data_IF_701868598599
#
_entry.id   IF_701868598599
#
_cell.length_a   1.000
_cell.length_b   1.000
_cell.length_c   1.000
_cell.angle_alpha   90.00
_cell.angle_beta   90.00
_cell.angle_gamma   90.00
#
_symmetry.space_group_name_H-M   'P 1'
#
loop_
_entity.id
_entity.type
_entity.pdbx_description
1 polymer ?
#
# COMPACT_ATOMS: atom_id res chain seq x y z
N UNK A 1 5.88 23.54 -9.05
CA UNK A 1 6.90 22.69 -9.69
C UNK A 1 7.87 22.75 -8.22
N UNK A 2 7.70 23.68 -6.89
CA UNK A 2 8.94 23.38 -5.94
C UNK A 2 8.50 22.07 -5.13
N UNK A 3 6.96 22.30 -5.13
CA UNK A 3 6.03 20.80 -4.11
C UNK A 3 6.19 19.94 -5.01
N UNK A 4 6.51 19.47 -5.81
CA UNK A 4 6.83 18.45 -7.00
C UNK A 4 7.87 18.24 -6.84
N UNK A 5 9.26 18.61 -6.74
CA UNK A 5 10.54 18.49 -6.45
C UNK A 5 11.24 18.25 -5.56
N UNK A 6 10.20 18.84 -3.90
CA UNK A 6 10.39 18.74 -2.99
C UNK A 6 9.94 17.20 -2.75
N UNK A 7 9.08 16.69 -3.05
CA UNK A 7 8.38 15.35 -2.81
C UNK A 7 9.22 14.36 -3.74
N UNK A 8 9.40 14.65 -4.92
CA UNK A 8 10.18 14.11 -5.66
C UNK A 8 11.74 13.59 -4.60
N UNK A 9 12.00 14.45 -4.42
CA UNK A 9 13.23 14.09 -3.95
C UNK A 9 13.43 13.22 -2.22
N UNK A 10 12.03 13.67 -1.52
CA UNK A 10 12.08 13.11 -0.32
C UNK A 10 11.73 11.58 -0.41
N UNK A 11 11.14 11.54 -1.93
CA UNK A 11 10.40 9.91 -2.24
C UNK A 11 11.61 8.85 -2.31
N UNK A 12 12.60 9.66 -3.18
CA UNK A 12 13.71 8.80 -3.87
C UNK A 12 14.81 9.07 -2.83
N UNK A 13 15.53 9.52 -1.92
CA UNK A 13 16.27 9.79 -1.32
C UNK A 13 16.06 9.30 0.32
N UNK A 14 14.81 9.27 0.75
CA UNK A 14 14.32 9.39 2.36
C UNK A 14 13.60 7.78 2.99
N UNK A 15 12.99 7.69 1.36
CA UNK A 15 11.98 6.43 2.08
C UNK A 15 12.82 5.19 1.49
N UNK A 16 12.85 4.41 2.39
CA UNK A 16 13.52 3.05 1.77
C UNK A 16 12.53 2.03 0.92
N UNK A 17 13.14 1.57 -0.36
CA UNK A 17 12.35 0.46 -0.99
C UNK A 17 11.97 -0.36 0.08
N UNK A 18 10.42 -0.82 -0.23
CA UNK A 18 10.13 -1.94 0.47
C UNK A 18 9.47 -2.90 -0.93
N UNK A 19 9.85 -4.54 -0.65
CA UNK A 19 9.65 -5.75 -1.56
C UNK A 19 8.89 -6.28 -1.25
N UNK A 20 7.55 -6.77 -1.99
CA UNK A 20 6.48 -7.75 -1.77
C UNK A 20 6.94 -9.09 -1.75
N UNK A 21 6.97 -10.02 -1.19
CA UNK A 21 7.23 -11.38 -1.78
C UNK A 21 5.43 -12.04 -1.68
N UNK A 22 5.02 -13.17 -2.43
CA UNK A 22 3.48 -13.54 -2.66
C UNK A 22 3.82 -14.82 -2.80
N UNK A 23 2.37 -15.79 -2.33
CA UNK A 23 2.51 -17.03 -2.56
C UNK A 23 0.84 -17.26 -2.30
N UNK A 24 0.14 -18.12 -3.24
CA UNK A 24 -1.08 -18.45 -3.09
C UNK A 24 -1.18 -20.36 -2.84
N UNK A 25 -2.12 -20.61 -1.63
CA UNK A 25 -2.03 -21.65 -0.92
C UNK A 25 -3.77 -22.58 -1.53
N UNK A 26 -3.67 -23.36 -1.77
CA UNK A 26 -4.92 -24.54 -2.05
C UNK A 26 -5.42 -25.25 -1.15
N UNK A 27 -6.11 -24.97 -0.32
CA UNK A 27 -6.65 -25.80 0.58
C UNK A 27 -8.42 -26.91 -0.02
N UNK A 28 -8.29 -27.74 0.27
CA UNK A 28 -8.49 -29.18 0.25
C UNK A 28 -8.39 -30.55 0.79
N UNK A 29 -9.28 -31.12 -0.54
CA UNK A 29 -9.30 -32.71 -0.51
C UNK A 29 -7.93 -33.54 -0.55
N UNK A 30 -7.36 -34.27 -0.05
CA UNK A 30 -6.62 -35.38 -0.54
C UNK A 30 -6.69 -35.88 -1.63
N UNK A 31 -6.60 -36.26 -2.95
CA UNK A 31 -6.56 -36.78 -4.62
C UNK A 31 -7.12 -37.91 -4.18
N UNK A 32 -6.82 -38.69 -3.55
CA UNK A 32 -7.11 -40.24 -3.15
C UNK A 32 -8.83 -40.37 -2.73
N UNK A 33 -9.59 -39.13 -2.62
CA UNK A 33 -11.16 -38.92 -2.18
C UNK A 33 -11.92 -38.31 -3.29
N UNK A 34 -11.09 -38.00 -4.59
CA UNK A 34 -12.24 -37.12 -5.25
C UNK A 34 -13.52 -38.08 -6.04
N UNK A 35 -13.48 -39.06 -5.56
CA UNK A 35 -14.90 -39.76 -5.68
C UNK A 35 -16.47 -39.52 -5.28
N UNK A 36 -16.05 -38.62 -4.30
CA UNK A 36 -16.75 -38.03 -3.35
C UNK A 36 -16.99 -36.35 -2.92
N UNK A 37 -16.45 -35.72 -3.88
CA UNK A 37 -16.27 -34.18 -3.90
C UNK A 37 -17.52 -34.07 -3.98
N UNK A 38 -18.14 -32.96 -2.45
CA UNK A 38 -19.85 -33.01 -1.89
C UNK A 38 -20.02 -31.55 -2.11
N UNK A 39 -21.11 -30.54 -2.37
CA UNK A 39 -20.81 -29.26 -2.03
C UNK A 39 -20.92 -29.13 -0.73
N UNK A 40 -20.90 -29.67 0.39
CA UNK A 40 -20.99 -29.45 1.58
C UNK A 40 -19.33 -29.66 2.08
N UNK A 41 -17.84 -30.06 1.19
CA UNK A 41 -17.08 -30.44 1.70
C UNK A 41 -16.46 -28.93 0.85
N UNK A 42 -16.82 -28.36 -0.24
CA UNK A 42 -16.79 -27.10 -0.53
C UNK A 42 -16.96 -26.03 0.12
N UNK A 43 -17.84 -26.03 0.93
CA UNK A 43 -18.78 -25.04 2.06
C UNK A 43 -17.83 -24.69 3.36
N UNK A 44 -17.06 -26.04 3.76
CA UNK A 44 -16.47 -27.01 4.53
C UNK A 44 -15.26 -26.10 4.78
N UNK A 45 -14.20 -26.32 3.24
CA UNK A 45 -13.10 -25.84 3.08
C UNK A 45 -13.25 -24.16 3.02
N UNK A 46 -14.18 -23.50 2.93
CA UNK A 46 -14.08 -21.77 2.11
C UNK A 46 -14.08 -21.50 4.36
N UNK A 47 -15.35 -22.00 4.91
CA UNK A 47 -14.83 -21.66 6.23
C UNK A 47 -13.43 -22.17 6.84
N UNK A 48 -13.11 -22.87 6.49
CA UNK A 48 -11.42 -23.38 7.41
C UNK A 48 -10.66 -22.24 6.33
N UNK A 49 -10.57 -21.61 5.49
CA UNK A 49 -9.87 -20.50 4.96
C UNK A 49 -9.91 -19.63 6.27
N UNK A 50 -10.88 -18.57 6.46
CA UNK A 50 -11.06 -17.90 7.81
C UNK A 50 -9.94 -18.35 8.83
N UNK A 51 -10.53 -19.61 9.39
CA UNK A 51 -9.31 -19.61 10.57
C UNK A 51 -7.91 -20.09 10.10
N UNK A 52 -7.62 -20.64 8.85
CA UNK A 52 -6.37 -20.83 8.63
C UNK A 52 -5.77 -19.54 8.43
N UNK A 53 -6.16 -18.46 7.93
CA UNK A 53 -5.57 -16.91 7.94
C UNK A 53 -5.40 -16.44 8.91
N UNK A 54 -6.21 -16.66 9.96
CA UNK A 54 -5.73 -16.25 11.69
C UNK A 54 -5.04 -17.43 11.92
N UNK A 55 -4.77 -18.64 11.88
CA UNK A 55 -4.23 -19.22 12.39
C UNK A 55 -2.19 -18.77 11.80
N UNK A 56 -2.21 -18.38 10.47
CA UNK A 56 -1.00 -17.41 10.15
C UNK A 56 -0.36 -16.59 10.81
N UNK A 57 -1.29 -15.92 11.35
CA UNK A 57 -1.29 -14.18 11.76
C UNK A 57 -0.85 -14.88 13.25
N UNK A 58 -0.80 -15.98 14.19
CA UNK A 58 -0.91 -16.54 15.19
C UNK A 58 0.76 -15.94 15.44
N UNK A 59 1.24 -15.32 16.68
CA UNK A 59 2.36 -15.03 17.42
C UNK A 59 3.06 -16.44 17.34
N UNK A 60 2.69 -17.55 17.39
CA UNK A 60 3.09 -18.83 17.56
C UNK A 60 4.04 -19.28 16.42
N UNK A 61 3.05 -19.43 15.54
CA UNK A 61 3.21 -19.69 14.27
C UNK A 61 4.74 -18.33 13.59
N UNK A 62 4.50 -17.92 13.64
CA UNK A 62 5.30 -16.50 13.38
C UNK A 62 6.46 -16.44 13.67
N UNK A 63 6.96 -17.14 15.45
CA UNK A 63 7.75 -16.90 16.34
C UNK A 63 8.68 -18.62 15.99
N UNK A 64 8.23 -19.79 15.55
CA UNK A 64 8.60 -20.54 14.83
C UNK A 64 8.91 -20.18 13.44
N UNK A 65 8.53 -20.12 12.44
CA UNK A 65 8.73 -19.37 11.40
C UNK A 65 10.32 -18.49 11.58
N UNK A 66 10.14 -17.92 12.48
CA UNK A 66 11.59 -16.83 12.39
C UNK A 66 12.67 -17.55 12.96
N UNK A 67 12.26 -18.60 13.97
CA UNK A 67 13.15 -19.77 14.98
C UNK A 67 13.83 -20.33 13.38
N UNK A 68 13.54 -21.22 12.59
CA UNK A 68 13.37 -21.93 11.30
C UNK A 68 14.14 -21.09 9.95
N UNK A 69 14.52 -19.60 10.63
CA UNK A 69 14.85 -18.71 9.40
C UNK A 69 16.32 -18.36 9.98
N UNK A 70 17.35 -17.78 9.35
CA UNK A 70 18.51 -17.34 9.40
C UNK A 70 18.67 -16.00 9.83
N UNK A 71 17.53 -15.25 9.67
CA UNK A 71 17.31 -13.69 10.21
C UNK A 71 16.87 -13.73 11.95
N UNK A 72 17.31 -12.91 12.50
CA UNK A 72 16.90 -11.98 13.90
C UNK A 72 15.46 -11.15 13.80
N UNK A 73 14.48 -11.48 13.48
CA UNK A 73 13.56 -10.39 13.19
C UNK A 73 12.62 -10.61 14.40
N UNK A 74 12.18 -9.14 15.09
CA UNK A 74 10.80 -9.14 15.79
C UNK A 74 9.59 -9.53 15.33
N UNK A 75 8.90 -10.65 16.24
CA UNK A 75 7.60 -11.24 15.81
C UNK A 75 6.30 -10.26 15.51
N UNK A 76 6.60 -9.33 16.20
CA UNK A 76 5.91 -7.57 16.28
C UNK A 76 5.62 -7.20 15.16
N UNK A 77 6.75 -7.26 14.30
CA UNK A 77 7.60 -6.46 12.97
C UNK A 77 7.14 -7.20 12.01
N UNK A 78 7.04 -9.23 12.36
CA UNK A 78 7.26 -9.78 10.97
C UNK A 78 5.38 -9.55 10.96
N UNK A 79 4.36 -10.00 12.11
CA UNK A 79 3.37 -9.74 11.98
C UNK A 79 2.69 -8.16 11.06
N UNK A 80 3.59 -7.11 11.38
CA UNK A 80 2.56 -5.96 10.72
C UNK A 80 3.10 -6.14 9.30
N UNK A 81 3.88 -7.10 8.63
CA UNK A 81 4.50 -6.73 7.34
C UNK A 81 3.78 -7.95 6.60
N UNK A 82 3.33 -9.18 7.70
CA UNK A 82 2.73 -10.46 6.64
C UNK A 82 0.67 -9.77 6.37
N UNK A 83 0.67 -10.32 5.18
CA UNK A 83 -0.69 -9.93 4.85
C UNK A 83 -1.09 -11.64 4.28
N UNK A 84 -2.58 -11.66 4.77
CA UNK A 84 -2.81 -12.83 4.35
C UNK A 84 -4.90 -12.19 3.91
N UNK A 85 -4.58 -13.03 2.57
CA UNK A 85 -6.11 -12.76 2.28
C UNK A 85 -6.53 -13.91 1.21
N UNK A 86 -8.16 -14.03 2.01
CA UNK A 86 -8.67 -15.12 1.24
C UNK A 86 -9.24 -14.86 -0.44
N UNK A 87 -9.38 -15.50 -1.27
CA UNK A 87 -9.40 -15.54 -2.24
C UNK A 87 -11.12 -15.42 -2.69
N UNK A 88 -12.24 -14.82 -3.05
CA UNK A 88 -13.37 -14.94 -2.79
C UNK A 88 -14.30 -15.99 -3.53
N UNK A 89 -14.77 -16.70 -3.14
CA UNK A 89 -15.49 -18.11 -4.13
C UNK A 89 -14.52 -19.00 -4.37
N UNK A 90 -13.25 -19.24 -3.77
CA UNK A 90 -12.26 -20.09 -4.04
C UNK A 90 -11.89 -20.79 -2.67
N UNK A 91 -11.19 -21.96 -3.18
CA UNK A 91 -10.44 -22.76 -1.32
C UNK A 91 -9.26 -21.59 -2.03
N UNK A 92 -8.78 -20.95 -1.78
CA UNK A 92 -7.07 -20.33 -1.79
C UNK A 92 -6.94 -19.41 -1.21
N UNK A 93 -5.70 -19.13 -0.50
CA UNK A 93 -5.23 -18.25 0.77
C UNK A 93 -3.84 -17.41 -0.27
N UNK A 94 -4.02 -16.01 -0.05
CA UNK A 94 -3.14 -15.79 -0.45
C UNK A 94 -2.00 -15.10 0.78
N UNK A 95 -0.85 -15.23 0.70
CA UNK A 95 0.13 -14.65 1.40
C UNK A 95 1.18 -13.87 1.02
N UNK A 96 1.07 -12.66 2.03
CA UNK A 96 2.39 -11.84 1.58
C UNK A 96 3.17 -11.32 2.04
N UNK A 97 3.92 -11.26 2.33
CA UNK A 97 5.09 -10.94 3.25
C UNK A 97 6.13 -9.36 2.72
N UNK A 98 6.10 -8.36 3.05
CA UNK A 98 6.78 -7.13 3.18
C UNK A 98 8.14 -6.98 3.83
N UNK A 99 9.08 -6.51 2.85
CA UNK A 99 10.85 -6.32 3.75
C UNK A 99 10.97 -5.52 2.59
N UNK A 100 12.18 -4.45 3.51
CA UNK A 100 13.33 -3.82 3.17
C UNK A 100 14.02 -4.53 1.97
N UNK A 101 14.70 -6.23 2.28
CA UNK A 101 15.26 -6.66 1.58
C UNK A 101 14.52 -7.82 0.94
N UNK A 102 15.10 -7.76 -0.46
CA UNK A 102 14.02 -8.99 -1.09
C UNK A 102 14.43 -10.33 -1.51
N UNK A 103 15.46 -10.66 -0.80
CA UNK A 103 15.64 -11.66 0.20
C UNK A 103 15.21 -12.35 1.52
N UNK A 104 14.92 -11.35 2.56
CA UNK A 104 14.58 -11.38 3.41
C UNK A 104 12.84 -11.91 3.04
N UNK A 105 12.28 -10.62 2.25
CA UNK A 105 10.87 -11.06 2.27
C UNK A 105 10.83 -12.58 1.49
N UNK A 106 11.44 -13.38 0.69
CA UNK A 106 11.39 -14.40 0.06
C UNK A 106 11.43 -15.43 1.22
N UNK A 107 12.32 -15.32 1.92
CA UNK A 107 12.94 -16.72 2.56
C UNK A 107 12.06 -16.62 3.87
N UNK A 108 11.54 -15.37 4.33
CA UNK A 108 10.63 -15.36 5.11
C UNK A 108 9.10 -15.38 5.12
N UNK A 109 8.77 -15.32 3.74
CA UNK A 109 7.52 -16.07 3.37
C UNK A 109 7.27 -17.36 3.41
N UNK A 110 8.47 -18.31 2.47
CA UNK A 110 8.60 -19.40 2.40
C UNK A 110 8.95 -20.02 3.69
N UNK A 111 9.20 -19.88 4.52
CA UNK A 111 9.07 -20.25 6.22
C UNK A 111 7.64 -20.36 7.07
N UNK A 112 7.36 -18.84 6.61
CA UNK A 112 5.61 -18.31 7.17
C UNK A 112 4.90 -19.92 6.15
N UNK A 113 4.68 -20.04 4.90
CA UNK A 113 3.97 -21.07 4.86
C UNK A 113 4.63 -22.34 4.67
N UNK A 114 6.00 -22.77 4.78
CA UNK A 114 6.25 -24.24 5.34
C UNK A 114 5.81 -24.54 6.71
N UNK A 115 5.82 -23.73 7.59
CA UNK A 115 5.29 -23.78 8.98
C UNK A 115 4.08 -23.76 8.93
N UNK A 116 3.04 -22.90 8.16
CA UNK A 116 1.62 -22.79 8.18
C UNK A 116 1.49 -24.44 7.46
N UNK A 117 2.07 -24.96 6.90
CA UNK A 117 1.53 -26.07 5.99
C UNK A 117 1.70 -27.30 6.82
N UNK A 118 3.05 -27.22 7.55
CA UNK A 118 3.14 -28.31 8.50
C UNK A 118 2.16 -28.31 9.28
N UNK A 119 1.59 -26.80 10.27
CA UNK A 119 1.08 -26.86 11.40
C UNK A 119 -0.87 -27.21 10.75
N UNK A 120 -0.97 -26.68 9.76
CA UNK A 120 -2.81 -27.27 9.31
C UNK A 120 -2.94 -28.68 8.71
N UNK A 121 -1.59 -29.44 8.94
CA UNK A 121 -1.56 -30.89 8.59
C UNK A 121 -1.80 -31.54 9.79
N UNK A 122 -1.26 -30.74 10.88
CA UNK A 122 -1.24 -31.44 12.38
C UNK A 122 -3.13 -31.18 12.77
N UNK A 123 -3.81 -30.00 12.51
CA UNK A 123 -4.88 -29.61 12.73
C UNK A 123 -5.68 -30.27 12.13
N UNK A 124 -5.96 -30.82 10.57
CA UNK A 124 -6.99 -31.47 10.04
C UNK A 124 -5.76 -32.19 8.82
N UNK A 125 -5.60 -34.52 9.55
CA UNK A 125 -5.19 -34.68 9.23
C UNK A 125 -5.27 -35.06 7.63
N UNK A 126 -6.72 -35.16 7.63
CA UNK A 126 -7.00 -35.49 6.32
C UNK A 126 -7.47 -33.84 4.62
N UNK A 127 -6.91 -32.96 5.76
CA UNK A 127 -6.64 -31.64 4.26
C UNK A 127 -5.81 -31.56 3.92
N UNK A 128 -5.56 -30.98 2.15
CA UNK A 128 -4.57 -31.02 1.67
C UNK A 128 -4.24 -29.73 1.30
N UNK A 129 -3.04 -29.22 1.77
CA UNK A 129 -2.81 -27.43 1.58
C UNK A 129 -2.10 -27.74 0.45
N UNK A 130 -1.79 -27.27 -0.63
CA UNK A 130 -0.48 -27.07 -1.60
C UNK A 130 -0.57 -26.11 -2.06
N UNK A 131 0.69 -25.56 -2.06
CA UNK A 131 1.04 -24.49 -3.15
C UNK A 131 0.91 -24.27 -4.13
N UNK A 132 0.08 -23.49 -4.97
CA UNK A 132 0.10 -23.18 -6.38
C UNK A 132 0.89 -22.14 -6.89
N UNK A 133 1.63 -21.40 -5.94
CA UNK A 133 2.40 -20.21 -6.61
C UNK A 133 3.48 -20.55 -5.62
N UNK A 134 4.63 -20.71 -6.13
CA UNK A 134 5.85 -20.68 -5.45
C UNK A 134 6.52 -19.19 -4.97
N UNK A 135 7.28 -19.30 -3.81
CA UNK A 135 7.35 -17.65 -3.60
C UNK A 135 8.76 -17.08 -4.20
N UNK A 136 8.08 -16.12 -5.11
CA UNK A 136 9.53 -15.57 -6.48
C UNK A 136 10.22 -14.57 -5.63
N UNK A 137 11.58 -14.22 -6.07
CA UNK A 137 12.39 -13.73 -5.57
C UNK A 137 11.71 -11.80 -6.10
N UNK A 138 11.16 -10.83 -5.59
CA UNK A 138 10.67 -9.63 -5.68
C UNK A 138 12.00 -8.84 -6.46
N UNK A 139 11.42 -8.70 -7.75
CA UNK A 139 12.53 -7.83 -8.83
C UNK A 139 12.41 -6.16 -8.54
N UNK A 140 10.81 -5.72 -8.66
CA UNK A 140 10.71 -4.54 -7.79
C UNK A 140 9.90 -4.08 -6.62
N UNK A 141 10.38 -2.77 -6.14
CA UNK A 141 9.60 -2.45 -5.10
C UNK A 141 8.96 -1.78 -4.83
N UNK A 142 7.61 -2.87 -3.73
CA UNK A 142 6.52 -2.31 -3.86
C UNK A 142 6.05 -0.60 -3.63
N UNK A 143 6.58 -0.08 -2.82
CA UNK A 143 6.58 1.08 -2.31
C UNK A 143 7.86 1.74 -2.23
N UNK A 144 7.89 3.07 -1.87
CA UNK A 144 6.78 3.85 -2.24
C UNK A 144 6.73 3.87 -3.74
N UNK A 145 5.43 4.56 -3.61
CA UNK A 145 4.73 5.06 -4.92
C UNK A 145 4.82 5.94 -5.58
N UNK A 146 6.30 5.97 -6.06
CA UNK A 146 6.68 7.84 -6.88
C UNK A 146 6.02 8.10 -7.44
N UNK A 147 5.29 7.42 -8.48
CA UNK A 147 4.13 7.74 -9.49
C UNK A 147 3.39 8.87 -8.94
N UNK A 148 2.28 8.47 -8.10
CA UNK A 148 1.04 8.38 -7.05
C UNK A 148 1.95 9.67 -6.19
N UNK A 149 2.85 9.58 -5.77
CA UNK A 149 3.11 10.70 -4.53
C UNK A 149 3.89 11.87 -5.68
N UNK A 150 4.31 11.59 -6.59
CA UNK A 150 4.15 13.06 -7.42
C UNK A 150 3.34 14.11 -7.93
N UNK A 151 1.95 12.21 -8.40
CA UNK A 151 0.39 13.01 -9.18
C UNK A 151 -0.04 13.64 -7.69
N UNK A 152 -0.01 13.24 -6.44
CA UNK A 152 -0.52 14.10 -5.06
C UNK A 152 0.57 15.32 -4.50
N UNK A 153 1.24 15.46 -5.10
CA UNK A 153 2.27 16.62 -4.93
C UNK A 153 1.93 17.68 -5.71
N UNK A 154 1.58 17.17 -6.89
CA UNK A 154 1.39 18.13 -8.17
C UNK A 154 0.21 19.32 -7.55
N UNK A 155 -0.75 18.21 -7.65
CA UNK A 155 -2.42 18.49 -6.98
C UNK A 155 -1.81 19.90 -5.85
N UNK A 156 -1.50 19.31 -4.90
CA UNK A 156 -1.17 19.87 -3.77
C UNK A 156 -0.51 21.65 -3.53
N UNK A 157 0.50 21.70 -4.67
CA UNK A 157 1.21 22.67 -5.06
C UNK A 157 -0.29 23.39 -6.15
N UNK A 158 -0.81 23.27 -6.87
CA UNK A 158 -1.58 23.77 -7.63
C UNK A 158 -2.37 24.54 -6.79
N UNK A 159 -3.00 23.68 -5.34
CA UNK A 159 -3.89 24.03 -4.57
C UNK A 159 -3.64 25.36 -3.96
N UNK A 160 -2.14 24.57 -3.12
CA UNK A 160 -1.85 26.31 -2.47
C UNK A 160 -1.33 27.34 -3.32
N UNK A 161 -0.70 27.22 -4.95
CA UNK A 161 -0.14 28.03 -5.62
C UNK A 161 -1.77 29.30 -5.80
N UNK A 162 -2.91 28.51 -5.74
CA UNK A 162 -3.83 29.24 -6.17
C UNK A 162 -4.58 30.11 -4.42
N UNK A 163 -4.31 29.51 -3.60
CA UNK A 163 -4.77 29.92 -2.29
C UNK A 163 -3.94 30.76 -1.98
N UNK A 164 -2.19 30.99 -2.12
CA UNK A 164 -1.50 32.41 -2.52
C UNK A 164 -1.93 33.42 -3.79
N UNK A 165 -2.39 33.03 -4.71
CA UNK A 165 -2.67 33.89 -5.73
C UNK A 165 -4.04 35.03 -4.97
N UNK A 166 -4.74 33.84 -4.22
CA UNK A 166 -6.10 34.56 -3.69
C UNK A 166 -5.53 35.70 -2.55
N UNK A 167 -5.13 34.92 -1.71
CA UNK A 167 -4.09 35.93 -0.78
C UNK A 167 -3.56 37.39 -0.97
N UNK A 168 -2.74 37.10 -1.99
CA UNK A 168 -2.35 38.48 -2.73
C UNK A 168 -3.31 39.06 -3.61
N UNK A 169 -3.99 38.98 -3.95
CA UNK A 169 -5.46 39.44 -4.42
C UNK A 169 -5.94 40.07 -3.49
N UNK A 170 -6.69 39.48 -2.50
CA UNK A 170 -6.74 40.15 -1.28
C UNK A 170 -6.15 40.93 -0.46
N UNK A 171 -4.90 41.03 -0.36
CA UNK A 171 -4.30 42.09 0.57
C UNK A 171 -3.63 43.05 -0.41
N UNK A 172 -4.14 43.14 -2.06
CA UNK A 172 -3.73 43.92 -2.61
C UNK A 172 -4.83 45.28 -2.86
N UNK A 173 -4.60 46.30 -2.22
CA UNK A 173 -5.43 47.62 -1.77
C UNK A 173 -5.75 48.62 -3.22
N UNK A 174 -4.84 47.87 -4.45
CA UNK A 174 -4.91 48.69 -5.25
C UNK A 174 -6.03 48.82 -6.03
N UNK A 175 -6.10 49.80 -6.39
CA UNK A 175 -7.04 50.37 -7.86
C UNK A 175 -7.09 50.37 -8.63
N UNK A 176 -7.57 49.20 -9.59
CA UNK A 176 -6.81 49.02 -10.90
C UNK A 176 -7.43 49.30 -12.19
N UNK A 177 -8.77 50.13 -11.96
CA UNK A 177 -9.88 50.35 -12.54
C UNK A 177 -10.38 51.81 -12.53
N UNK A 178 -10.81 52.66 -12.84
CA UNK A 178 -11.44 53.77 -12.64
C UNK A 178 -12.64 53.58 -12.37
N UNK A 179 -13.60 52.75 -12.74
CA UNK A 179 -14.85 52.71 -12.31
C UNK A 179 -14.70 51.90 -10.96
N UNK A 180 -13.76 51.51 -10.16
CA UNK A 180 -13.40 50.63 -8.81
C UNK A 180 -13.23 51.63 -7.78
N UNK A 181 -12.46 52.95 -8.50
CA UNK A 181 -12.23 54.13 -7.52
C UNK A 181 -13.63 55.06 -7.42
N UNK A 182 -14.25 55.13 -8.36
CA UNK A 182 -15.61 56.17 -8.37
C UNK A 182 -16.07 55.33 -7.46
N UNK A 183 -16.83 53.81 -7.88
CA UNK A 183 -17.74 53.24 -6.79
C UNK A 183 -17.50 53.24 -5.04
N UNK A 184 -16.20 53.09 -4.83
CA UNK A 184 -15.39 52.96 -3.98
C UNK A 184 -15.58 54.32 -2.62
N UNK A 185 -15.69 55.33 -3.72
CA UNK A 185 -15.11 56.70 -2.87
C UNK A 185 -16.21 57.64 -3.02
N UNK A 186 -17.61 57.27 -3.61
CA UNK A 186 -18.80 57.55 -4.29
C UNK A 186 -18.27 59.09 -4.91
N UNK A 187 -17.54 59.41 -5.61
CA UNK A 187 -16.57 60.47 -5.90
C UNK A 187 -15.99 60.37 -7.87
N UNK A 188 -16.84 61.25 -8.75
CA UNK A 188 -15.94 61.01 -10.33
C UNK A 188 -14.66 61.38 -10.14
N UNK A 189 -14.11 60.42 -11.30
CA UNK A 189 -12.68 60.54 -11.80
C UNK A 189 -12.85 61.41 -12.98
N UNK A 190 -11.88 62.58 -12.55
CA UNK A 190 -11.73 63.81 -13.60
C UNK A 190 -10.85 63.65 -14.99
N UNK A 191 -10.12 62.73 -14.36
CA UNK A 191 -8.93 62.48 -15.47
C UNK A 191 -8.03 61.71 -14.62
N UNK A 192 -7.05 60.61 -16.15
CA UNK A 192 -6.32 59.56 -15.61
C UNK A 192 -4.73 61.15 -16.12
N UNK A 193 -4.02 60.57 -15.32
CA UNK A 193 -2.71 60.71 -15.71
C UNK A 193 -1.68 59.50 -15.87
N UNK A 194 -1.54 59.49 -17.49
CA UNK A 194 -0.49 58.15 -17.57
C UNK A 194 1.04 58.11 -16.69
N UNK A 195 1.39 57.27 -16.30
CA UNK A 195 2.76 57.25 -16.09
C UNK A 195 3.48 57.06 -17.22
N UNK A 196 4.50 57.75 -17.60
CA UNK A 196 5.39 57.85 -18.44
C UNK A 196 6.96 57.01 -17.56
N UNK A 197 6.99 56.16 -18.21
CA UNK A 197 8.22 55.34 -17.87
C UNK A 197 9.47 55.92 -18.53
N UNK A 198 10.37 57.38 -17.87
CA UNK A 198 11.42 57.44 -17.81
C UNK A 198 12.34 56.02 -17.95
N UNK A 199 12.48 55.63 -19.39
CA UNK A 199 14.13 54.73 -19.32
C UNK A 199 15.14 55.40 -19.04
#
# INVERSE_FOLDING_TARGET
>A
MISTLVSGTFSFFIISPTYEASTKVFIGKEESSVENYNYNDITMYQKLLKTYSELIKTKDLINRSITNSEYELDVEDVLNNVSVTTVADTQMIQIAYKSTSPNIAKNMLENITNEFITTAQELVPNGNVRVLESVELPEEPVAPNKKMNIAIAFILGIMVGFAIVFLLEYLDNTYKNKEQLEKDLDIPVLGVIPMSHLE
#
